data_IF_818648079895
#
_entry.id   IF_818648079895
#
_cell.length_a   1.000
_cell.length_b   1.000
_cell.length_c   1.000
_cell.angle_alpha   90.00
_cell.angle_beta   90.00
_cell.angle_gamma   90.00
#
_symmetry.space_group_name_H-M   'P 1'
#
loop_
_entity.id
_entity.type
_entity.pdbx_description
1 polymer ?
#
# COMPACT_ATOMS: atom_id res chain seq x y z
N UNK A 1 28.34 0.93 -17.83
CA UNK A 1 28.14 0.02 -17.44
C UNK A 1 26.73 -0.82 -18.89
N UNK A 2 26.82 -2.32 -19.26
CA UNK A 2 26.41 -1.98 -20.65
C UNK A 2 24.82 -2.95 -19.89
N UNK A 3 23.73 -2.23 -20.93
CA UNK A 3 22.12 -2.94 -20.22
C UNK A 3 21.95 -4.38 -20.69
N UNK A 4 22.59 -4.90 -21.20
CA UNK A 4 23.00 -6.81 -21.68
C UNK A 4 23.45 -7.11 -20.20
N UNK A 5 24.17 -6.53 -19.78
CA UNK A 5 24.78 -6.84 -18.33
C UNK A 5 23.63 -6.93 -17.44
N UNK A 6 23.16 -6.16 -16.99
CA UNK A 6 22.04 -5.85 -16.11
C UNK A 6 20.81 -6.82 -16.02
N UNK A 7 20.54 -7.27 -18.02
CA UNK A 7 19.36 -7.98 -18.21
C UNK A 7 19.72 -9.75 -18.02
N UNK A 8 20.64 -10.25 -17.99
CA UNK A 8 21.54 -10.96 -17.89
C UNK A 8 21.54 -11.80 -16.02
N UNK A 9 21.67 -10.36 -15.44
CA UNK A 9 21.81 -10.39 -14.26
C UNK A 9 20.10 -10.49 -13.29
N UNK A 10 18.98 -10.28 -14.59
CA UNK A 10 17.82 -10.43 -14.25
C UNK A 10 17.07 -8.91 -13.93
N UNK A 11 17.73 -8.13 -14.54
CA UNK A 11 17.86 -6.48 -14.15
C UNK A 11 17.38 -5.72 -15.59
N UNK A 12 15.87 -5.74 -15.75
CA UNK A 12 15.73 -5.40 -16.98
C UNK A 12 15.17 -3.70 -16.73
N UNK A 13 16.73 -2.34 -17.10
CA UNK A 13 16.60 -1.04 -17.05
C UNK A 13 15.62 -0.50 -17.90
N UNK A 14 15.32 -1.20 -19.38
CA UNK A 14 14.37 -0.62 -20.23
C UNK A 14 12.41 -0.63 -19.73
N UNK A 15 12.34 -1.80 -18.81
CA UNK A 15 11.21 -1.94 -18.48
C UNK A 15 11.05 -1.29 -17.57
N UNK A 16 12.02 -0.99 -16.26
CA UNK A 16 12.23 -0.39 -15.43
C UNK A 16 11.77 1.21 -15.41
N UNK A 17 12.58 1.74 -16.88
CA UNK A 17 12.29 3.16 -16.98
C UNK A 17 10.78 3.72 -17.76
N UNK A 18 10.05 2.35 -17.94
CA UNK A 18 8.88 2.46 -18.45
C UNK A 18 7.93 2.49 -17.35
N UNK A 19 8.32 1.77 -16.13
CA UNK A 19 7.39 1.48 -15.19
C UNK A 19 7.57 3.17 -14.51
N UNK A 20 8.73 3.59 -14.26
CA UNK A 20 8.79 4.88 -13.94
C UNK A 20 8.19 6.09 -14.27
N UNK A 21 8.13 5.58 -15.69
CA UNK A 21 6.97 6.91 -16.19
C UNK A 21 5.62 6.87 -15.84
N UNK A 22 5.53 6.04 -15.88
CA UNK A 22 3.87 5.26 -15.28
C UNK A 22 3.30 5.72 -14.20
N UNK A 23 4.66 5.04 -13.01
CA UNK A 23 4.58 5.30 -11.68
C UNK A 23 4.33 6.84 -11.68
N UNK A 24 4.85 7.67 -12.43
CA UNK A 24 5.25 9.38 -12.21
C UNK A 24 3.97 9.88 -12.63
N UNK A 25 2.81 9.61 -13.37
CA UNK A 25 1.55 9.93 -13.87
C UNK A 25 0.81 9.85 -12.19
N UNK A 26 0.79 8.44 -11.84
CA UNK A 26 -0.71 7.99 -10.98
C UNK A 26 0.04 8.84 -9.99
N UNK A 27 1.20 8.84 -9.60
CA UNK A 27 1.64 9.86 -8.16
C UNK A 27 1.37 10.96 -8.52
N UNK A 28 1.52 12.21 -9.73
CA UNK A 28 1.02 13.31 -9.79
C UNK A 28 -0.61 13.42 -9.89
N UNK A 29 -0.95 12.68 -9.95
CA UNK A 29 -2.79 12.25 -9.57
C UNK A 29 -3.04 12.81 -8.48
N UNK A 30 -2.24 12.22 -7.58
CA UNK A 30 -2.48 12.12 -5.91
C UNK A 30 -1.78 13.02 -5.24
N UNK A 31 -1.63 14.17 -5.81
CA UNK A 31 -0.99 15.66 -5.40
C UNK A 31 -1.92 16.20 -4.75
N UNK A 32 -2.48 16.79 -3.82
CA UNK A 32 -2.76 17.95 -2.70
C UNK A 32 -2.28 19.22 -2.30
N UNK A 33 -2.94 19.91 -2.11
CA UNK A 33 -2.29 21.38 -1.73
C UNK A 33 -1.61 21.19 -0.80
N UNK A 34 -1.01 20.01 0.41
CA UNK A 34 0.22 19.98 1.05
C UNK A 34 1.19 19.72 0.31
N UNK A 35 1.25 19.15 -0.55
CA UNK A 35 2.75 18.61 -1.74
C UNK A 35 3.77 19.51 -1.80
N UNK A 36 4.76 19.09 -1.39
CA UNK A 36 5.67 20.28 -2.01
C UNK A 36 6.45 19.61 -2.95
N UNK A 37 7.33 20.67 -3.87
CA UNK A 37 8.03 20.13 -4.55
C UNK A 37 7.92 19.09 -5.81
N UNK A 38 8.49 18.15 -6.48
CA UNK A 38 8.27 18.02 -7.98
C UNK A 38 7.79 16.05 -7.85
N UNK A 39 7.43 15.60 -8.65
CA UNK A 39 7.46 14.21 -8.70
C UNK A 39 8.54 13.83 -8.96
N UNK A 40 9.04 12.45 -8.25
CA UNK A 40 10.59 12.20 -8.60
C UNK A 40 11.73 12.27 -7.71
N UNK A 41 11.89 13.34 -6.89
CA UNK A 41 12.72 13.84 -5.66
C UNK A 41 12.69 12.82 -4.90
N UNK A 42 13.95 12.74 -4.65
CA UNK A 42 14.80 11.71 -3.73
C UNK A 42 13.70 11.39 -2.28
N UNK A 43 13.15 12.64 -1.96
CA UNK A 43 12.34 12.88 -0.91
C UNK A 43 11.06 13.27 -1.08
N UNK A 44 9.90 12.60 -0.51
CA UNK A 44 9.03 13.50 -0.61
C UNK A 44 8.55 14.75 0.36
N UNK A 45 8.04 15.32 -0.01
CA UNK A 45 8.09 16.78 0.80
C UNK A 45 6.11 17.62 0.86
N UNK A 46 5.73 17.21 2.12
CA UNK A 46 4.34 17.68 2.62
C UNK A 46 4.40 18.47 3.89
N UNK A 47 3.81 19.64 3.60
CA UNK A 47 3.11 20.33 4.34
C UNK A 47 2.29 19.87 5.62
N UNK A 48 2.90 20.58 6.55
CA UNK A 48 1.67 20.09 7.78
C UNK A 48 -0.01 20.67 7.58
N UNK A 49 -0.70 20.32 7.72
CA UNK A 49 -1.50 21.07 7.45
C UNK A 49 -1.92 22.57 8.27
N UNK A 50 -2.30 23.23 7.67
CA UNK A 50 -2.63 24.67 9.02
C UNK A 50 -3.72 24.34 9.67
N UNK A 51 -3.76 25.22 10.82
CA UNK A 51 -4.82 25.14 12.00
C UNK A 51 -4.14 24.65 12.94
N UNK A 52 -3.55 23.64 12.90
CA UNK A 52 -2.84 22.99 13.78
C UNK A 52 -1.90 23.70 15.62
N UNK A 53 -2.20 23.76 16.44
CA UNK A 53 -1.49 24.44 17.22
C UNK A 53 0.00 23.63 17.42
N UNK A 54 -0.53 22.50 17.86
CA UNK A 54 0.64 21.27 18.27
C UNK A 54 0.18 20.08 17.74
N UNK A 55 1.08 20.06 16.16
CA UNK A 55 0.51 18.61 15.69
C UNK A 55 1.51 17.38 15.87
N UNK A 56 0.70 16.43 16.19
CA UNK A 56 1.86 15.32 16.21
C UNK A 56 1.48 14.65 15.26
N UNK A 57 2.44 13.93 14.69
CA UNK A 57 2.85 12.89 13.49
C UNK A 57 2.43 11.54 14.03
N UNK A 58 1.52 10.97 13.23
CA UNK A 58 1.19 9.16 13.31
C UNK A 58 1.74 8.62 12.33
N UNK A 59 2.59 7.76 12.69
CA UNK A 59 3.17 7.06 11.62
C UNK A 59 3.16 5.53 11.84
N UNK A 60 2.64 4.66 11.08
CA UNK A 60 2.48 3.37 10.17
C UNK A 60 3.45 2.55 9.77
N UNK A 61 3.40 1.48 9.34
CA UNK A 61 4.42 0.95 8.75
C UNK A 61 4.08 -0.50 8.52
N UNK A 62 3.13 -0.90 7.41
CA UNK A 62 2.46 -2.45 7.20
C UNK A 62 2.58 -3.09 6.04
N UNK A 63 2.46 -4.11 5.82
CA UNK A 63 2.48 -4.83 4.44
C UNK A 63 1.07 -5.89 4.47
N UNK A 64 1.11 -5.83 2.72
CA UNK A 64 -0.13 -6.72 2.27
C UNK A 64 0.24 -8.33 2.98
N UNK A 65 1.56 -8.44 3.50
CA UNK A 65 1.46 -10.08 3.76
C UNK A 65 1.16 -10.95 2.50
N UNK A 66 0.81 -12.02 2.81
CA UNK A 66 0.65 -13.35 2.08
C UNK A 66 -0.51 -13.48 0.85
N UNK A 67 -1.63 -12.31 1.26
CA UNK A 67 -2.68 -11.92 0.02
C UNK A 67 -2.20 -11.55 -1.22
N UNK A 68 -1.04 -10.98 -1.02
CA UNK A 68 -0.30 -11.09 -2.57
C UNK A 68 0.03 -12.16 -3.23
N UNK A 69 0.07 -13.65 -2.65
CA UNK A 69 -0.12 -15.00 -3.53
C UNK A 69 -1.43 -15.03 -3.89
N UNK A 70 -2.73 -14.65 -3.71
CA UNK A 70 -4.32 -14.95 -4.38
C UNK A 70 -4.18 -13.41 -5.42
N UNK A 71 -3.44 -12.47 -5.02
CA UNK A 71 -3.58 -11.61 -6.04
C UNK A 71 -2.35 -11.98 -7.18
N UNK A 72 -1.46 -12.64 -7.07
CA UNK A 72 -0.63 -13.54 -8.01
C UNK A 72 -1.69 -14.05 -9.27
N UNK A 73 -2.31 -15.60 -8.49
CA UNK A 73 -2.95 -16.75 -8.78
C UNK A 73 -4.33 -16.04 -9.50
N UNK A 74 -4.67 -15.07 -9.22
CA UNK A 74 -5.93 -14.02 -9.61
C UNK A 74 -5.28 -13.16 -10.83
N UNK A 75 -4.20 -13.12 -11.14
CA UNK A 75 -3.99 -11.81 -12.03
C UNK A 75 -4.58 -10.86 -11.41
N UNK A 76 -4.95 -10.47 -10.65
CA UNK A 76 -4.88 -8.99 -10.02
C UNK A 76 -4.08 -8.61 -9.18
N UNK A 77 -3.29 -6.94 -9.75
CA UNK A 77 -2.70 -6.27 -9.07
C UNK A 77 -3.15 -5.06 -8.23
N UNK A 78 -4.04 -4.41 -9.01
CA UNK A 78 -4.77 -3.26 -8.24
C UNK A 78 -5.49 -3.54 -7.31
N UNK A 79 -5.86 -4.29 -6.24
CA UNK A 79 -6.68 -4.79 -5.12
C UNK A 79 -5.86 -4.73 -4.22
N UNK A 80 -4.42 -5.06 -4.15
CA UNK A 80 -3.97 -5.38 -3.07
C UNK A 80 -2.86 -4.06 -2.61
N UNK A 81 -2.85 -3.39 -3.76
CA UNK A 81 -2.12 -1.65 -3.82
C UNK A 81 -3.65 -1.05 -3.06
N UNK A 82 -4.49 -0.83 -3.15
CA UNK A 82 -5.84 -0.34 -2.84
C UNK A 82 -5.91 -0.71 -1.31
N UNK A 83 -5.84 -2.18 -1.36
CA UNK A 83 -5.80 -2.76 0.67
C UNK A 83 -4.66 -2.36 1.09
N UNK A 84 -3.11 -2.48 1.29
CA UNK A 84 -1.92 -1.73 1.30
C UNK A 84 -2.80 -0.14 2.15
N UNK A 85 -2.91 0.76 1.20
CA UNK A 85 -3.65 1.92 1.69
C UNK A 85 -4.61 1.80 2.68
N UNK A 86 -5.85 1.55 2.82
CA UNK A 86 -6.70 1.65 3.48
C UNK A 86 -6.65 0.88 4.75
N UNK A 87 -5.63 -0.67 5.15
CA UNK A 87 -5.52 -1.07 6.32
C UNK A 87 -4.26 0.17 7.06
N UNK A 88 -3.13 0.68 6.30
CA UNK A 88 -2.62 1.64 6.38
C UNK A 88 -3.26 2.84 7.46
N UNK A 89 -4.28 3.39 6.24
CA UNK A 89 -5.48 4.20 7.02
C UNK A 89 -6.05 3.88 8.08
N UNK A 90 -6.05 2.53 8.58
CA UNK A 90 -7.16 2.47 10.01
C UNK A 90 -6.09 2.52 10.74
N UNK A 91 -4.63 1.66 10.83
CA UNK A 91 -3.98 2.15 11.57
C UNK A 91 -3.83 2.91 12.36
N UNK A 92 -3.81 4.22 11.68
CA UNK A 92 -3.21 5.54 12.64
C UNK A 92 -4.72 6.40 12.43
N UNK A 93 -5.86 5.84 12.00
CA UNK A 93 -7.42 6.13 12.06
C UNK A 93 -8.04 6.00 14.16
N UNK A 94 -7.28 4.88 14.91
CA UNK A 94 -7.15 4.82 16.01
C UNK A 94 -6.97 6.05 16.92
N UNK A 95 -5.98 6.25 16.47
CA UNK A 95 -5.39 7.56 16.98
C UNK A 95 -6.09 8.96 16.69
N UNK A 96 -6.79 8.58 15.87
CA UNK A 96 -7.42 10.27 15.50
C UNK A 96 -6.46 10.84 14.32
N UNK A 97 -5.65 10.30 13.82
CA UNK A 97 -4.97 10.83 12.75
C UNK A 97 -5.67 10.80 11.48
N UNK A 98 -5.67 12.65 10.78
CA UNK A 98 -5.97 12.24 9.36
C UNK A 98 -4.73 12.21 8.63
N UNK A 99 -5.16 11.02 7.97
CA UNK A 99 -3.49 10.87 6.54
C UNK A 99 -3.23 12.28 5.82
N UNK A 100 -2.02 12.13 5.65
CA UNK A 100 -1.37 13.44 4.71
C UNK A 100 -0.82 12.67 3.90
N UNK A 101 0.14 11.80 4.30
CA UNK A 101 1.48 10.77 3.20
C UNK A 101 0.96 9.88 2.98
N UNK A 102 1.49 9.06 1.91
CA UNK A 102 1.70 7.78 1.60
C UNK A 102 2.82 7.62 1.26
N UNK A 103 3.73 6.65 1.57
CA UNK A 103 5.05 5.89 0.73
C UNK A 103 5.11 4.30 0.44
N UNK A 104 5.31 4.20 -1.01
CA UNK A 104 4.97 2.37 -0.95
C UNK A 104 6.42 1.80 -1.05
N UNK A 105 6.71 0.51 -0.98
CA UNK A 105 7.54 -0.70 -1.49
C UNK A 105 7.00 -1.39 -1.86
N UNK A 106 7.51 -1.73 -3.40
CA UNK A 106 7.44 -2.58 -4.35
C UNK A 106 8.60 -3.54 -4.61
N UNK A 107 8.70 -4.20 -3.77
CA UNK A 107 9.84 -5.69 -4.05
C UNK A 107 9.76 -6.65 -4.69
N UNK A 108 10.14 -7.41 -5.99
CA UNK A 108 10.24 -8.67 -6.45
C UNK A 108 10.76 -9.31 -7.33
N UNK A 109 10.73 -10.14 -8.18
CA UNK A 109 11.57 -10.71 -9.65
C UNK A 109 11.00 -11.05 -10.42
N UNK A 110 10.92 -10.56 -11.77
CA UNK A 110 10.39 -10.59 -13.06
C UNK A 110 9.13 -10.19 -12.99
N UNK A 111 8.61 -9.16 -12.44
CA UNK A 111 7.51 -8.56 -12.58
C UNK A 111 7.74 -7.77 -14.13
N UNK A 112 6.25 -7.78 -14.67
CA UNK A 112 6.27 -6.89 -15.82
C UNK A 112 5.85 -5.26 -15.41
N UNK A 113 5.62 -4.83 -16.41
CA UNK A 113 5.67 -2.93 -16.47
C UNK A 113 3.96 -2.72 -15.85
N UNK A 114 3.14 -3.94 -16.76
CA UNK A 114 2.15 -3.63 -16.19
C UNK A 114 1.63 -4.27 -14.95
N UNK A 115 1.94 -5.06 -14.32
CA UNK A 115 1.98 -5.33 -12.99
C UNK A 115 2.15 -4.46 -11.97
N UNK A 116 3.07 -4.13 -12.12
CA UNK A 116 4.58 -2.45 -11.42
C UNK A 116 3.54 -1.82 -11.31
N UNK A 117 2.84 -1.37 -12.13
CA UNK A 117 2.02 -0.32 -12.20
C UNK A 117 0.43 -0.48 -12.04
N UNK A 118 0.03 -1.95 -11.55
CA UNK A 118 -1.34 -2.04 -11.63
C UNK A 118 -1.20 -1.90 -10.13
N UNK A 119 -0.56 -2.60 -9.49
CA UNK A 119 -0.12 -2.58 -7.78
C UNK A 119 -0.12 -0.66 -7.54
N UNK A 120 0.53 0.39 -8.24
CA UNK A 120 0.61 1.36 -8.05
C UNK A 120 -0.54 2.24 -8.02
N UNK A 121 -1.21 1.85 -8.67
CA UNK A 121 -2.43 2.65 -9.74
C UNK A 121 -3.60 2.22 -8.16
N UNK A 122 -3.58 0.98 -7.78
CA UNK A 122 -4.39 0.74 -6.61
C UNK A 122 -3.75 1.21 -5.46
N UNK A 123 -2.69 1.73 -5.35
CA UNK A 123 -2.22 2.60 -4.14
C UNK A 123 -2.50 4.31 -4.40
N UNK A 124 -2.07 4.49 -5.90
CA UNK A 124 -2.66 6.02 -6.28
C UNK A 124 -4.12 6.23 -6.24
N UNK A 125 -5.11 5.38 -5.87
CA UNK A 125 -6.77 5.20 -6.41
C UNK A 125 -6.81 4.93 -4.04
N UNK A 126 -6.36 4.28 -3.50
CA UNK A 126 -6.35 4.78 -2.07
C UNK A 126 -6.27 5.96 -1.82
N UNK A 127 -4.89 6.68 -2.35
CA UNK A 127 -4.33 7.16 -1.65
C UNK A 127 -5.43 8.85 -1.96
N UNK A 128 -5.97 9.12 -3.20
CA UNK A 128 -7.24 10.03 -3.95
C UNK A 128 -8.34 9.93 -2.60
N UNK A 129 -8.42 8.55 -2.74
CA UNK A 129 -9.42 8.25 -1.83
C UNK A 129 -9.81 8.69 -0.43
N UNK A 130 -8.80 8.93 0.53
CA UNK A 130 -8.25 9.33 1.09
C UNK A 130 -7.80 10.56 1.64
N UNK A 131 -7.66 11.61 0.16
CA UNK A 131 -7.29 12.81 -0.34
C UNK A 131 -5.71 12.91 0.27
N UNK A 132 -4.90 11.97 0.51
CA UNK A 132 -3.27 12.12 0.78
C UNK A 132 -2.34 12.03 -0.55
N UNK A 133 -1.02 12.27 -0.44
CA UNK A 133 -0.07 12.26 -1.51
C UNK A 133 0.27 10.89 -1.29
N UNK A 134 0.83 10.14 -2.23
CA UNK A 134 1.34 9.43 -2.43
C UNK A 134 2.55 10.09 -3.04
N UNK A 135 3.38 10.12 -1.81
CA UNK A 135 4.71 11.30 -1.79
C UNK A 135 6.16 10.56 -2.27
N UNK A 136 5.98 9.07 -2.57
CA UNK A 136 7.34 8.69 -2.75
C UNK A 136 6.87 7.16 -2.72
N UNK A 137 8.40 6.19 -2.92
CA UNK A 137 8.20 5.07 -2.95
C UNK A 137 9.56 4.51 -3.19
N UNK A 138 9.78 2.94 -3.75
CA UNK A 138 10.78 2.22 -3.79
C UNK A 138 10.49 1.24 -4.49
N UNK A 139 10.85 0.91 -6.07
CA UNK A 139 10.41 -0.42 -6.93
C UNK A 139 11.80 -0.89 -6.98
N UNK A 140 11.82 -2.35 -6.40
CA UNK A 140 13.09 -2.63 -6.57
C UNK A 140 12.90 -4.25 -7.07
N UNK A 141 13.55 -4.97 -8.09
CA UNK A 141 13.58 -5.46 -8.88
C UNK A 141 15.04 -6.43 -7.83
N UNK A 142 14.65 -7.60 -7.25
CA UNK A 142 15.39 -8.49 -6.71
C UNK A 142 15.59 -9.82 -7.09
N UNK A 143 16.03 -10.22 -8.36
CA UNK A 143 16.52 -11.56 -8.34
C UNK A 143 17.81 -12.53 -7.37
N UNK A 144 16.83 -13.66 -7.42
CA UNK A 144 17.36 -14.16 -6.07
C UNK A 144 17.24 -14.42 -4.91
N UNK A 145 16.35 -12.74 -4.31
CA UNK A 145 15.90 -12.88 -2.91
C UNK A 145 14.70 -13.43 -3.17
N UNK A 146 13.48 -12.82 -4.40
CA UNK A 146 12.35 -13.32 -4.94
C UNK A 146 12.72 -14.35 -5.93
N UNK A 147 11.31 -15.67 -5.24
CA UNK A 147 11.24 -16.21 -7.59
C UNK A 147 10.65 -15.46 -8.46
N UNK A 148 11.20 -15.73 -9.57
CA UNK A 148 10.23 -15.08 -10.65
C UNK A 148 9.23 -15.44 -10.43
N UNK A 149 8.45 -13.76 -10.52
CA UNK A 149 6.74 -13.80 -10.81
C UNK A 149 6.83 -13.39 -9.18
N UNK A 150 6.92 -14.01 -8.30
CA UNK A 150 6.32 -13.39 -6.71
C UNK A 150 7.14 -11.76 -6.54
N UNK A 151 6.49 -10.83 -5.43
CA UNK A 151 6.64 -9.72 -5.17
C UNK A 151 6.55 -9.87 -3.63
N UNK A 152 6.64 -9.05 -3.22
CA UNK A 152 6.21 -8.03 -1.48
C UNK A 152 5.85 -6.80 -1.56
N UNK A 153 4.74 -6.38 -0.45
CA UNK A 153 4.32 -5.17 -0.91
C UNK A 153 3.85 -4.30 0.23
N UNK A 154 4.45 -3.76 0.78
CA UNK A 154 4.49 -2.53 2.27
C UNK A 154 4.57 -1.41 2.21
N UNK A 155 4.11 -0.38 2.93
CA UNK A 155 4.12 1.37 2.76
C UNK A 155 4.10 1.47 3.90
N UNK A 156 3.99 2.98 4.11
CA UNK A 156 4.39 3.61 5.33
C UNK A 156 3.35 4.91 5.08
N UNK A 157 2.29 5.28 6.09
CA UNK A 157 1.47 5.68 6.18
C UNK A 157 2.03 6.88 6.84
N UNK A 158 1.81 8.57 6.46
CA UNK A 158 1.66 9.56 7.75
C UNK A 158 0.80 10.47 8.10
N UNK A 159 -0.15 10.37 9.03
CA UNK A 159 -1.38 10.86 9.54
C UNK A 159 -0.61 12.46 10.36
N UNK A 160 -1.55 12.68 10.36
CA UNK A 160 -1.58 14.39 12.36
C UNK A 160 -2.64 14.36 12.87
N UNK A 161 -2.41 14.51 14.21
CA UNK A 161 -3.61 14.85 15.19
C UNK A 161 -3.27 16.17 16.06
N UNK A 162 -3.95 16.71 15.92
CA UNK A 162 -3.54 17.97 17.35
C UNK A 162 -3.62 17.34 18.49
N UNK A 163 -2.42 17.55 19.38
CA UNK A 163 -2.09 16.66 20.67
C UNK A 163 -3.06 16.56 21.54
N UNK A 164 -3.87 17.59 21.98
CA UNK A 164 -5.30 17.63 22.39
C UNK A 164 -6.12 16.60 22.39
N UNK A 165 -6.12 16.06 21.00
CA UNK A 165 -7.49 15.45 20.76
C UNK A 165 -6.62 13.76 19.83
N UNK A 166 -5.48 13.78 19.95
CA UNK A 166 -4.77 12.45 20.11
C UNK A 166 -5.79 11.16 20.89
N UNK A 167 -6.05 10.56 20.41
CA UNK A 167 -6.85 9.37 21.21
C UNK A 167 -5.88 8.29 21.70
N UNK A 168 -5.92 8.27 23.06
CA UNK A 168 -5.26 7.22 23.74
C UNK A 168 -5.92 5.84 24.54
N UNK A 169 -7.24 6.34 24.31
CA UNK A 169 -8.23 4.92 25.05
C UNK A 169 -8.67 5.37 26.63
N UNK A 170 -7.81 6.62 26.87
CA UNK A 170 -8.12 7.01 28.55
C UNK A 170 -9.41 7.60 28.81
N UNK A 171 -10.30 7.37 27.84
CA UNK A 171 -11.71 8.24 27.93
C UNK A 171 -12.61 6.65 27.89
N UNK A 172 -11.96 5.77 27.71
CA UNK A 172 -13.30 4.76 27.64
C UNK A 172 -13.61 3.88 28.55
N UNK A 173 -15.03 3.90 28.67
CA UNK A 173 -15.37 3.90 30.53
C UNK A 173 -16.65 2.27 29.97
N UNK A 174 -16.70 1.53 31.29
CA UNK A 174 -18.00 0.75 30.81
C UNK A 174 -19.25 1.64 30.82
N UNK A 175 -19.97 1.10 29.92
CA UNK A 175 -21.23 1.69 29.21
C UNK A 175 -21.17 2.39 28.52
N UNK A 176 -19.54 2.29 27.27
CA UNK A 176 -19.71 2.82 26.04
C UNK A 176 -20.21 2.41 25.26
N UNK A 177 -21.04 2.49 24.26
CA UNK A 177 -21.64 2.23 23.12
C UNK A 177 -20.40 1.31 22.20
N UNK A 178 -20.24 0.16 21.53
CA UNK A 178 -19.14 -0.84 20.42
C UNK A 178 -19.69 -0.14 19.06
N UNK A 179 -19.72 0.27 18.41
CA UNK A 179 -20.07 0.13 16.60
C UNK A 179 -19.76 -0.56 16.41
N UNK A 180 -20.06 -1.61 14.92
CA UNK A 180 -19.42 -2.47 14.72
C UNK A 180 -19.76 -2.23 13.09
N UNK A 181 -18.78 -1.83 11.83
CA UNK A 181 -18.87 -1.68 10.39
C UNK A 181 -19.08 -3.31 10.34
N UNK A 182 -20.14 -3.30 8.99
CA UNK A 182 -20.05 -4.38 8.62
C UNK A 182 -18.97 -5.19 7.79
N UNK A 183 -18.11 -5.77 8.06
CA UNK A 183 -17.51 -6.19 6.84
C UNK A 183 -17.72 -6.66 5.84
N UNK A 184 -17.00 -6.40 4.49
CA UNK A 184 -16.92 -7.11 2.84
C UNK A 184 -16.33 -8.25 2.52
N UNK A 185 -15.75 -8.78 3.37
CA UNK A 185 -14.85 -10.27 3.31
C UNK A 185 -14.06 -10.37 4.35
N UNK A 186 -13.02 -10.82 3.54
CA UNK A 186 -11.56 -11.15 3.88
C UNK A 186 -10.94 -9.58 3.75
N UNK A 187 -10.13 -9.33 4.77
CA UNK A 187 -9.53 -7.95 4.40
C UNK A 187 -8.34 -7.57 4.27
N UNK A 188 -7.15 -7.99 5.33
CA UNK A 188 -5.55 -7.97 5.12
C UNK A 188 -5.16 -9.75 6.08
N UNK A 189 -5.35 -9.52 6.79
CA UNK A 189 -4.51 -10.21 8.02
C UNK A 189 -5.26 -11.85 7.65
N UNK A 190 -4.83 -12.52 8.52
CA UNK A 190 -5.30 -13.93 8.45
C UNK A 190 -5.21 -14.96 6.74
N UNK A 191 -4.38 -14.29 6.01
CA UNK A 191 -4.16 -15.20 4.28
C UNK A 191 -3.47 -16.08 4.50
N UNK A 192 -2.31 -16.63 5.45
CA UNK A 192 -1.91 -17.74 5.24
C UNK A 192 -2.78 -18.43 5.63
N UNK A 193 -3.67 -18.69 6.87
CA UNK A 193 -5.02 -19.47 7.06
C UNK A 193 -5.52 -19.62 6.30
N UNK A 194 -6.16 -18.40 5.99
CA UNK A 194 -7.19 -18.29 4.92
C UNK A 194 -7.17 -19.74 3.61
N UNK A 195 -6.00 -19.09 2.81
CA UNK A 195 -5.39 -19.70 1.81
C UNK A 195 -4.98 -21.66 2.29
N UNK A 196 -4.52 -21.79 3.20
CA UNK A 196 -4.46 -23.01 3.43
C UNK A 196 -5.96 -23.72 3.59
N UNK A 197 -7.15 -23.24 4.29
CA UNK A 197 -8.16 -24.04 3.86
C UNK A 197 -8.84 -23.80 2.79
N UNK A 198 -9.21 -22.69 2.58
CA UNK A 198 -9.56 -22.09 1.01
C UNK A 198 -9.23 -23.82 -0.16
N UNK A 199 -7.62 -23.36 -0.43
CA UNK A 199 -7.13 -23.63 -1.20
C UNK A 199 -6.61 -25.62 -1.40
N UNK A 200 -6.26 -25.63 0.08
CA UNK A 200 -5.39 -26.48 -0.04
C UNK A 200 -6.61 -27.59 0.68
N UNK A 201 -7.43 -27.33 1.59
CA UNK A 201 -8.36 -28.44 2.49
C UNK A 201 -9.22 -28.47 1.68
N UNK A 202 -10.15 -27.27 0.79
CA UNK A 202 -11.18 -27.60 0.06
C UNK A 202 -10.76 -27.55 -1.23
N UNK A 203 -9.95 -27.67 -1.46
CA UNK A 203 -9.60 -27.62 -3.24
C UNK A 203 -10.11 -26.85 -3.98
N UNK A 204 -10.12 -25.85 -3.21
CA UNK A 204 -11.07 -24.73 -4.34
C UNK A 204 -9.87 -23.64 -4.95
N UNK A 205 -10.90 -23.23 -6.21
CA UNK A 205 -9.97 -22.32 -7.12
C UNK A 205 -9.94 -20.84 -6.88
N UNK A 206 -9.32 -19.44 -7.62
CA UNK A 206 -9.81 -18.17 -7.29
C UNK A 206 -10.63 -18.37 -8.24
N UNK A 207 -11.88 -17.82 -8.05
CA UNK A 207 -13.07 -17.93 -8.99
C UNK A 207 -13.76 -18.71 -8.53
N UNK A 208 -13.81 -19.93 -7.73
CA UNK A 208 -14.83 -20.43 -7.17
C UNK A 208 -15.91 -19.94 -6.24
N UNK A 209 -17.00 -20.53 -5.84
CA UNK A 209 -18.18 -19.85 -5.22
C UNK A 209 -17.48 -20.55 -3.67
N UNK A 210 -17.71 -19.66 -2.51
CA UNK A 210 -17.83 -20.35 -0.93
C UNK A 210 -19.13 -20.42 -0.88
N UNK A 211 -19.48 -21.68 -1.04
CA UNK A 211 -20.67 -22.01 -0.21
C UNK A 211 -21.92 -21.60 -1.41
N UNK A 212 -23.08 -22.24 -1.08
CA UNK A 212 -24.70 -21.81 -1.59
C UNK A 212 -24.74 -20.74 -2.16
#
# INVERSE_FOLDING_TARGET
MNERQYAAAGVDLVSADQAKARIAVLVAGTRTDLSVGQVGAFGGMVRVPPGLRRPVLVLSTDGVGTKVLVALEAGRFDTVGEDLVNHSVNDILVHGATPVAFMDYVAGAGLTVQQIAGIVEGVARGCRQHEMALAGGETAQMPGLYQPGNFDLAGTIIGVVEEDQALHGDGIRPGDVLLGYQSTGLHTNGYTLARRIIFQQQQLQVGDRLGD
#
